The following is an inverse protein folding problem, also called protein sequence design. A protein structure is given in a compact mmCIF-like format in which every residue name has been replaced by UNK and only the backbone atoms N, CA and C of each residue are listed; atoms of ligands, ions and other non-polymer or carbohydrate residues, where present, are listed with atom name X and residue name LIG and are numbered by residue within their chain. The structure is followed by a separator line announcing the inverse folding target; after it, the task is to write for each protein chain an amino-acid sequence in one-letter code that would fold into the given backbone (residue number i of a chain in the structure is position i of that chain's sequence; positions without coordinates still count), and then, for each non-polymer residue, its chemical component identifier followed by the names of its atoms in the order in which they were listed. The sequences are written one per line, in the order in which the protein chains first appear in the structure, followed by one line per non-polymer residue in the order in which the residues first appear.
data_IF_324322469226
#
_entry.id   IF_324322469226
#
_cell.length_a   1.000
_cell.length_b   1.000
_cell.length_c   1.000
_cell.angle_alpha   90.00
_cell.angle_beta   90.00
_cell.angle_gamma   90.00
#
_symmetry.space_group_name_H-M   'P 1'
#
loop_
_entity.id
_entity.type
_entity.pdbx_description
1 polymer ?
#
# COMPACT_ATOMS: atom_id res chain seq x y z
N UNK A 1 9.53 12.00 3.44
CA UNK A 1 9.07 11.38 2.51
C UNK A 1 7.47 11.88 2.59
N UNK A 2 6.73 11.35 3.81
CA UNK A 2 5.05 11.44 4.19
C UNK A 2 5.11 13.26 4.17
N UNK A 3 6.13 14.02 4.73
CA UNK A 3 5.95 15.75 4.79
C UNK A 3 6.01 16.24 3.62
N UNK A 4 6.86 15.48 2.54
CA UNK A 4 7.35 16.08 1.28
C UNK A 4 5.73 16.03 0.74
N UNK A 5 5.26 14.60 0.89
CA UNK A 5 4.23 14.73 -0.01
C UNK A 5 2.68 15.14 0.29
N UNK A 6 3.05 15.43 1.79
CA UNK A 6 1.55 15.40 2.79
C UNK A 6 0.63 14.27 2.71
N UNK A 7 1.34 13.32 3.05
CA UNK A 7 0.32 11.90 2.98
C UNK A 7 -0.01 12.01 4.75
N UNK A 8 -1.42 11.61 4.86
CA UNK A 8 -1.98 11.48 6.32
C UNK A 8 -1.78 10.31 6.85
N UNK A 9 -0.98 9.33 6.37
CA UNK A 9 -1.00 8.02 7.10
C UNK A 9 0.24 7.25 6.31
N UNK A 10 1.21 6.65 7.23
CA UNK A 10 2.08 6.17 6.81
C UNK A 10 2.39 4.66 7.86
N UNK A 11 2.81 3.50 7.07
CA UNK A 11 3.07 2.52 7.65
C UNK A 11 4.33 1.79 7.22
N UNK A 12 5.28 1.45 7.74
CA UNK A 12 7.08 1.01 6.96
C UNK A 12 7.33 -0.05 8.00
N UNK A 13 8.47 -0.77 7.82
CA UNK A 13 9.39 -1.42 8.44
C UNK A 13 10.33 -0.35 8.77
N UNK A 14 11.07 -0.31 10.09
CA UNK A 14 12.19 1.22 10.81
C UNK A 14 13.41 -0.21 10.70
N UNK A 15 13.95 0.44 9.89
CA UNK A 15 15.43 -0.45 10.40
C UNK A 15 16.19 0.12 11.70
N UNK A 16 16.57 -0.77 12.48
CA UNK A 16 17.40 0.05 13.67
C UNK A 16 18.99 0.60 13.10
N UNK A 17 19.25 1.08 13.46
CA UNK A 17 20.32 2.00 13.83
C UNK A 17 21.07 2.12 15.06
N UNK A 18 22.44 1.56 14.87
CA UNK A 18 23.24 1.70 16.46
C UNK A 18 24.84 2.34 15.48
N UNK A 19 25.69 3.40 16.53
CA UNK A 19 26.54 4.13 15.94
C UNK A 19 26.72 4.14 14.62
N UNK A 20 25.29 4.70 13.71
CA UNK A 20 25.35 5.25 12.63
C UNK A 20 25.78 4.26 11.62
N UNK A 21 25.68 3.06 11.70
CA UNK A 21 25.22 1.88 10.78
C UNK A 21 24.03 1.33 11.45
N UNK A 22 23.13 0.39 10.04
CA UNK A 22 22.54 -0.26 10.01
C UNK A 22 23.23 -1.80 10.84
N UNK A 23 21.94 -2.08 11.85
CA UNK A 23 22.56 -3.40 12.66
C UNK A 23 21.98 -4.86 11.67
N UNK A 24 21.18 -4.45 11.23
CA UNK A 24 20.41 -5.36 10.35
C UNK A 24 19.22 -5.88 10.38
N UNK A 25 19.21 -5.39 12.18
CA UNK A 25 17.83 -5.51 12.70
C UNK A 25 16.76 -4.62 12.74
N UNK A 26 15.41 -4.69 13.12
CA UNK A 26 14.23 -3.78 12.50
C UNK A 26 14.07 -3.72 14.16
N UNK A 27 13.36 -2.26 14.11
CA UNK A 27 12.70 -1.61 15.66
C UNK A 27 11.73 -2.17 16.08
N UNK A 28 11.21 -2.87 16.64
CA UNK A 28 9.70 -3.53 17.28
C UNK A 28 8.77 -2.06 17.06
N UNK A 29 7.61 -2.90 16.52
CA UNK A 29 6.49 -1.99 16.27
C UNK A 29 5.73 -2.45 16.90
N UNK A 30 4.26 -1.44 17.50
CA UNK A 30 3.26 -1.70 17.82
C UNK A 30 2.02 -2.84 17.25
N UNK A 31 2.68 -2.69 16.39
CA UNK A 31 1.58 -4.14 15.56
C UNK A 31 2.62 -4.80 15.03
N UNK A 32 3.57 -5.23 15.26
CA UNK A 32 4.38 -6.33 15.25
C UNK A 32 5.66 -5.85 14.32
N UNK A 33 6.09 -7.40 13.87
CA UNK A 33 7.53 -7.68 13.37
C UNK A 33 7.62 -6.92 12.23
N UNK A 34 6.83 -7.38 11.12
CA UNK A 34 6.95 -7.05 9.69
C UNK A 34 6.13 -6.62 9.16
N UNK A 35 6.07 -5.75 7.81
CA UNK A 35 4.81 -5.26 7.60
C UNK A 35 4.79 -5.79 6.05
N UNK A 36 3.80 -6.80 6.35
CA UNK A 36 3.71 -7.54 5.50
C UNK A 36 2.09 -7.34 4.75
N UNK A 37 1.77 -8.38 3.81
CA UNK A 37 0.51 -8.21 3.00
C UNK A 37 -0.72 -8.43 3.91
N UNK A 38 -0.35 -9.19 5.06
CA UNK A 38 -1.88 -8.79 6.36
C UNK A 38 -1.76 -7.60 7.12
N UNK A 39 -0.48 -7.53 7.18
CA UNK A 39 -0.27 -5.72 8.04
C UNK A 39 -0.47 -4.52 6.80
N UNK A 40 -0.50 -4.75 5.59
CA UNK A 40 -1.14 -3.48 4.96
C UNK A 40 -2.32 -4.10 4.81
N UNK A 41 -3.39 -4.66 5.06
CA UNK A 41 -4.23 -4.89 5.12
C UNK A 41 -5.22 -4.38 6.03
N UNK A 42 -4.72 -4.79 7.35
CA UNK A 42 -5.04 -4.23 8.83
C UNK A 42 -4.81 -2.88 8.14
N UNK A 43 -3.86 -2.22 8.01
CA UNK A 43 -3.83 -0.73 7.98
C UNK A 43 -4.69 -0.24 7.44
N UNK A 44 -4.96 -0.81 6.12
CA UNK A 44 -6.11 -0.22 5.19
C UNK A 44 -7.41 -0.01 5.92
N UNK A 45 -8.01 -1.14 6.47
CA UNK A 45 -8.95 -1.32 6.90
C UNK A 45 -9.17 -0.31 8.60
N UNK A 46 -7.97 -0.44 9.14
CA UNK A 46 -7.83 0.83 10.13
C UNK A 46 -8.18 1.93 9.69
N UNK A 47 -7.42 2.53 8.61
CA UNK A 47 -7.56 3.92 8.00
C UNK A 47 -9.35 3.90 7.50
N UNK A 48 -9.51 2.97 7.09
CA UNK A 48 -10.98 3.14 6.39
C UNK A 48 -11.73 3.28 7.82
N UNK A 49 -11.84 2.57 8.66
CA UNK A 49 -12.73 2.69 10.15
C UNK A 49 -12.33 4.01 10.78
N UNK A 50 -10.95 4.77 11.27
CA UNK A 50 -11.12 6.13 11.37
C UNK A 50 -11.54 7.16 10.38
N UNK A 51 -11.54 7.06 9.23
CA UNK A 51 -11.97 7.83 8.42
C UNK A 51 -13.44 7.73 8.43
N UNK A 52 -14.10 6.79 8.85
CA UNK A 52 -15.68 6.47 8.90
C UNK A 52 -16.14 6.13 7.18
N UNK A 53 -15.12 5.28 6.36
CA UNK A 53 -15.75 5.09 5.10
C UNK A 53 -15.29 3.61 4.90
N UNK A 54 -16.22 3.22 4.12
CA UNK A 54 -16.29 1.61 4.17
C UNK A 54 -14.92 1.15 3.20
N UNK A 55 -14.60 -0.06 3.15
CA UNK A 55 -13.22 -0.59 2.16
C UNK A 55 -13.65 -0.50 1.27
N UNK A 56 -14.99 -0.17 0.61
CA UNK A 56 -15.55 -0.69 -0.70
C UNK A 56 -15.33 0.91 -1.62
N UNK A 57 -14.47 2.06 -0.93
CA UNK A 57 -14.33 3.39 -1.24
C UNK A 57 -13.06 3.85 -1.08
N UNK A 58 -12.57 2.70 -0.75
CA UNK A 58 -10.94 2.77 -0.83
C UNK A 58 -10.22 2.19 -2.27
N UNK A 59 -8.99 2.71 -2.60
CA UNK A 59 -8.25 2.34 -3.69
C UNK A 59 -7.06 1.75 -3.46
N UNK A 60 -6.92 0.66 -3.52
CA UNK A 60 -5.19 0.19 -3.26
C UNK A 60 -4.45 -0.49 -4.25
N UNK A 61 -3.10 0.09 -4.38
CA UNK A 61 -2.51 0.02 -5.53
C UNK A 61 -1.02 -1.10 -4.76
N UNK A 62 -0.77 -1.73 -5.78
CA UNK A 62 0.74 -2.10 -5.77
C UNK A 62 1.48 -3.08 -6.57
N UNK A 63 2.28 -3.40 -6.51
CA UNK A 63 3.10 -4.22 -7.46
C UNK A 63 3.85 -5.45 -7.72
N UNK A 64 3.38 -6.01 -6.27
CA UNK A 64 3.84 -7.52 -5.82
C UNK A 64 2.98 -8.62 -5.04
N UNK A 65 3.21 -9.69 -5.06
CA UNK A 65 2.18 -10.49 -4.34
C UNK A 65 1.84 -10.20 -3.10
N UNK A 66 3.12 -9.22 -2.23
CA UNK A 66 2.58 -8.77 -0.83
C UNK A 66 1.45 -7.92 -0.28
N UNK A 67 1.01 -7.34 -1.90
CA UNK A 67 0.27 -6.58 -1.89
C UNK A 67 -1.37 -6.76 -2.07
N UNK A 68 -1.41 -8.50 -2.58
CA UNK A 68 -2.82 -8.97 -2.55
C UNK A 68 -3.42 -8.71 -1.86
N UNK A 69 -3.69 -9.46 -0.42
CA UNK A 69 -3.82 -9.08 0.59
C UNK A 69 -4.85 -7.96 0.94
N UNK A 70 -3.80 -6.56 0.82
CA UNK A 70 -4.66 -5.28 0.88
C UNK A 70 -5.59 -4.99 -0.20
N UNK A 71 -4.84 -5.13 -1.36
CA UNK A 71 -5.74 -5.24 -2.86
C UNK A 71 -6.98 -6.18 -2.74
N UNK A 72 -6.95 -6.85 -2.41
CA UNK A 72 -8.37 -7.77 -2.01
C UNK A 72 -9.32 -7.23 -0.92
N UNK A 73 -8.79 -6.32 0.16
CA UNK A 73 -9.92 -5.47 1.26
C UNK A 73 -10.75 -4.40 0.55
N UNK A 74 -10.17 -3.55 -0.85
CA UNK A 74 -10.41 -2.72 -1.55
C UNK A 74 -11.35 -2.18 -2.29
N UNK A 75 -12.24 -1.48 -2.70
CA UNK A 75 -13.37 -1.75 -3.37
C UNK A 75 -12.40 -1.46 -4.67
N UNK A 76 -11.35 -0.76 -5.43
CA UNK A 76 -10.63 -0.58 -6.49
C UNK A 76 -9.12 -1.03 -6.56
N UNK A 77 -8.87 -2.40 -6.93
CA UNK A 77 -7.24 -2.69 -6.72
C UNK A 77 -6.44 -2.44 -7.94
N UNK A 78 -5.24 -1.58 -8.07
CA UNK A 78 -4.51 -1.20 -9.26
C UNK A 78 -3.34 -2.38 -9.11
N UNK A 79 -2.68 -2.75 -10.12
CA UNK A 79 -1.76 -3.13 -10.16
C UNK A 79 -0.83 -2.20 -11.25
N UNK A 80 0.37 -1.55 -10.13
CA UNK A 80 1.16 -0.70 -11.12
C UNK A 80 2.48 -1.09 -11.37
N UNK A 81 3.00 -1.12 -12.75
CA UNK A 81 4.09 -1.93 -12.65
C UNK A 81 3.72 -3.24 -12.39
N UNK A 82 3.61 -3.88 -12.31
CA UNK A 82 3.36 -5.34 -11.63
C UNK A 82 3.48 -6.77 -12.15
N UNK A 83 3.96 -7.64 -11.21
CA UNK A 83 4.11 -9.23 -11.98
C UNK A 83 2.97 -9.39 -12.68
N UNK A 84 3.23 -10.52 -13.47
CA UNK A 84 2.02 -11.09 -14.24
C UNK A 84 1.08 -11.97 -12.96
N UNK A 85 1.31 -12.30 -12.37
CA UNK A 85 0.53 -13.05 -11.12
C UNK A 85 -0.43 -12.36 -10.35
N UNK A 86 0.30 -10.85 -10.14
CA UNK A 86 -0.24 -9.73 -9.37
C UNK A 86 -1.34 -8.88 -10.51
N UNK A 87 -1.03 -8.67 -11.80
CA UNK A 87 -1.83 -8.48 -12.79
C UNK A 87 -3.28 -9.28 -13.18
N UNK A 88 -2.92 -10.26 -12.75
CA UNK A 88 -4.41 -11.45 -12.90
C UNK A 88 -5.20 -10.96 -12.01
N UNK A 89 -5.00 -10.74 -11.21
CA UNK A 89 -5.73 -10.38 -9.36
C UNK A 89 -6.16 -9.11 -9.41
N UNK A 90 -5.47 -7.91 -10.13
CA UNK A 90 -5.71 -6.78 -9.65
C UNK A 90 -6.96 -6.57 -10.59
N UNK A 91 -8.20 -5.16 -10.38
CA UNK A 91 -9.01 -5.04 -11.49
C UNK A 91 -8.67 -4.12 -12.25
N UNK A 92 -7.69 -3.31 -12.02
CA UNK A 92 -6.85 -2.61 -12.84
C UNK A 92 -5.50 -2.47 -13.01
N UNK A 93 -4.79 -2.40 -14.05
CA UNK A 93 -3.16 -2.49 -14.73
C UNK A 93 -2.87 -1.45 -15.20
N UNK A 94 -1.85 -0.33 -14.60
CA UNK A 94 -1.41 -0.12 -15.59
C UNK A 94 0.41 -0.49 -15.63
N UNK A 95 0.52 -0.40 -16.80
CA UNK A 95 1.96 -1.25 -16.97
C UNK A 95 2.96 -0.35 -18.02
N UNK A 96 2.50 1.00 -18.11
CA UNK A 96 2.86 2.18 -19.00
C UNK A 96 3.28 3.39 -18.52
N UNK A 97 4.14 3.82 -18.32
CA UNK A 97 3.65 5.47 -18.05
C UNK A 97 3.67 5.49 -16.24
N UNK A 98 3.89 6.86 -16.02
CA UNK A 98 3.38 7.18 -14.32
C UNK A 98 2.17 6.68 -13.62
N UNK A 99 2.18 7.21 -12.65
CA UNK A 99 1.26 7.02 -11.51
C UNK A 99 0.12 7.90 -11.71
N UNK A 100 0.42 9.32 -12.35
CA UNK A 100 -0.90 9.92 -12.76
C UNK A 100 -2.05 9.07 -13.69
N UNK A 101 -2.07 8.09 -14.33
CA UNK A 101 -2.19 7.01 -15.23
C UNK A 101 -3.68 6.86 -14.46
N UNK A 102 -3.38 6.72 -13.07
CA UNK A 102 -4.42 6.28 -12.15
C UNK A 102 -5.78 7.28 -11.96
N UNK A 103 -5.43 8.66 -12.52
CA UNK A 103 -6.20 9.51 -12.87
C UNK A 103 -7.63 9.43 -13.62
N UNK A 104 -6.85 9.34 -15.15
CA UNK A 104 -7.70 8.55 -16.12
C UNK A 104 -8.80 7.27 -15.69
N UNK A 105 -8.49 6.65 -14.66
CA UNK A 105 -9.57 5.53 -14.27
C UNK A 105 -11.06 6.40 -13.37
N UNK A 106 -10.32 7.70 -12.88
CA UNK A 106 -11.06 7.58 -11.78
C UNK A 106 -12.32 8.84 -12.28
N UNK A 107 -11.60 9.57 -13.85
CA UNK A 107 -12.21 10.74 -14.25
C UNK A 107 -13.89 10.19 -14.62
N UNK A 108 -14.95 10.92 -14.37
CA UNK A 108 -16.31 10.57 -15.29
C UNK A 108 -16.03 10.74 -16.90
N UNK A 109 -16.19 10.72 -17.31
CA UNK A 109 -16.23 10.66 -19.03
C UNK A 109 -17.63 11.33 -19.08
#
# INVERSE_FOLDING_TARGET
MRDRLGLDFTRSNVLEVAEGALTGRMVDQDWGDICDGEEKRKMLLATCAQLGIAPSRAIAMGDGANDLPMMGAAGLSVAYHAKPAVRAQAMVSIEQGGLDRLLEVMSPH
#
